data_IF_640128663758
#
_entry.id   IF_640128663758
#
_cell.length_a   1.000
_cell.length_b   1.000
_cell.length_c   1.000
_cell.angle_alpha   90.00
_cell.angle_beta   90.00
_cell.angle_gamma   90.00
#
_symmetry.space_group_name_H-M   'P 1'
#
loop_
_entity.id
_entity.type
_entity.pdbx_description
1 polymer ?
2 non-polymer ?
3 non-polymer ?
4 water ?
#
# COMPACT_ATOMS: atom_id res chain seq x y z
N UNK A 7 -11.52 21.46 -2.08
CA UNK A 7 -10.39 21.28 -1.15
C UNK A 7 -10.42 19.76 -0.91
N UNK A 8 -9.25 19.14 -0.97
CA UNK A 8 -9.10 17.69 -0.84
C UNK A 8 -8.41 17.40 0.49
N UNK A 9 -9.03 16.55 1.32
CA UNK A 9 -8.45 16.15 2.58
C UNK A 9 -7.44 15.05 2.29
N UNK A 10 -6.36 14.99 3.06
CA UNK A 10 -5.39 13.89 2.90
C UNK A 10 -4.84 13.55 4.26
N UNK A 11 -5.17 12.35 4.77
CA UNK A 11 -4.79 11.95 6.11
C UNK A 11 -3.92 10.69 5.98
N UNK A 12 -2.67 10.80 6.42
CA UNK A 12 -1.69 9.73 6.34
C UNK A 12 -0.60 10.12 5.37
N UNK A 13 0.50 10.63 5.92
CA UNK A 13 1.60 11.20 5.14
C UNK A 13 2.87 10.38 5.38
N UNK A 14 2.72 9.07 5.27
CA UNK A 14 3.83 8.16 5.47
C UNK A 14 4.66 7.95 4.19
N UNK A 15 5.32 6.80 4.10
CA UNK A 15 6.22 6.52 2.98
C UNK A 15 5.51 6.62 1.63
N UNK A 17 2.03 7.88 1.44
CA UNK A 17 1.12 9.02 1.49
C UNK A 17 1.78 10.37 1.22
N UNK A 18 2.95 10.57 1.79
CA UNK A 18 3.63 11.86 1.62
C UNK A 18 3.89 12.19 0.15
N UNK A 19 4.62 11.34 -0.60
CA UNK A 19 4.82 11.65 -2.03
C UNK A 19 3.55 11.72 -2.86
N UNK A 21 0.60 12.86 -1.79
CA UNK A 21 0.04 14.19 -1.50
C UNK A 21 0.80 15.27 -2.27
N UNK A 22 2.12 15.13 -2.37
CA UNK A 22 2.93 16.11 -3.09
C UNK A 22 2.62 16.09 -4.59
N UNK A 23 2.31 14.93 -5.16
CA UNK A 23 1.88 14.88 -6.53
C UNK A 23 0.53 15.57 -6.76
N UNK A 24 -0.38 15.51 -5.79
CA UNK A 24 -1.65 16.21 -5.90
C UNK A 24 -1.40 17.72 -5.89
N UNK A 25 -0.50 18.17 -5.04
CA UNK A 25 -0.18 19.60 -4.96
C UNK A 25 0.40 20.10 -6.28
N UNK A 26 1.30 19.31 -6.87
CA UNK A 26 1.90 19.63 -8.16
C UNK A 26 0.88 19.64 -9.28
N UNK A 27 -0.15 18.82 -9.18
CA UNK A 27 -1.23 18.80 -10.17
C UNK A 27 -2.24 19.95 -9.98
N UNK A 28 -2.05 20.77 -8.94
CA UNK A 28 -2.87 21.96 -8.72
C UNK A 28 -4.02 21.82 -7.73
N UNK A 29 -4.10 20.69 -7.03
CA UNK A 29 -5.15 20.52 -6.01
C UNK A 29 -4.79 21.25 -4.74
N UNK A 30 -5.81 21.77 -4.05
CA UNK A 30 -5.62 22.38 -2.74
C UNK A 30 -5.90 21.32 -1.68
N UNK A 31 -4.94 21.09 -0.79
CA UNK A 31 -5.04 20.03 0.21
C UNK A 31 -5.14 20.57 1.61
N UNK A 32 -5.88 19.86 2.44
CA UNK A 32 -5.83 20.01 3.88
C UNK A 32 -5.40 18.64 4.44
N UNK A 33 -4.24 18.61 5.08
CA UNK A 33 -3.57 17.37 5.44
C UNK A 33 -3.41 17.15 6.92
N UNK A 34 -3.30 15.88 7.31
CA UNK A 34 -2.95 15.50 8.66
C UNK A 34 -2.17 14.19 8.67
N UNK A 35 -1.40 14.01 9.73
CA UNK A 35 -0.66 12.80 10.02
C UNK A 35 -0.34 12.81 11.52
N UNK A 36 -0.06 11.63 12.08
CA UNK A 36 0.35 11.53 13.48
C UNK A 36 1.71 12.19 13.75
N UNK A 37 2.52 12.36 12.71
CA UNK A 37 3.84 12.97 12.84
C UNK A 37 3.79 14.46 12.39
N UNK A 38 3.91 15.41 13.32
CA UNK A 38 3.88 16.83 12.93
C UNK A 38 4.94 17.20 11.90
N UNK A 39 6.09 16.53 11.91
CA UNK A 39 7.12 16.80 10.92
C UNK A 39 6.70 16.42 9.51
N UNK A 40 5.95 15.32 9.38
CA UNK A 40 5.37 14.96 8.08
C UNK A 40 4.38 16.02 7.60
N UNK A 41 3.49 16.49 8.50
CA UNK A 41 2.62 17.62 8.15
C UNK A 41 3.45 18.83 7.71
N UNK A 42 4.49 19.17 8.47
CA UNK A 42 5.29 20.37 8.16
C UNK A 42 5.90 20.31 6.76
N UNK A 43 6.38 19.13 6.38
CA UNK A 43 6.96 18.91 5.07
C UNK A 43 5.94 19.16 3.95
N UNK A 44 4.73 18.65 4.13
CA UNK A 44 3.72 18.77 3.12
C UNK A 44 3.13 20.20 3.08
N UNK A 45 3.02 20.85 4.23
CA UNK A 45 2.61 22.27 4.20
C UNK A 45 3.67 23.11 3.50
N UNK A 46 4.94 22.76 3.65
CA UNK A 46 6.01 23.49 2.96
C UNK A 46 5.87 23.36 1.44
N UNK A 47 5.26 22.26 0.96
CA UNK A 47 4.97 22.09 -0.47
C UNK A 47 3.67 22.74 -0.92
N UNK A 48 2.92 23.33 -0.01
CA UNK A 48 1.73 24.09 -0.37
C UNK A 48 0.42 23.70 0.32
N UNK A 49 0.41 22.64 1.13
CA UNK A 49 -0.82 22.22 1.79
C UNK A 49 -1.20 23.10 2.95
N UNK A 50 -2.48 23.11 3.28
CA UNK A 50 -2.95 23.50 4.60
C UNK A 50 -3.11 22.30 5.50
N UNK A 51 -3.43 22.54 6.77
CA UNK A 51 -3.64 21.49 7.76
C UNK A 51 -4.78 21.85 8.71
N UNK A 52 -5.26 20.86 9.46
CA UNK A 52 -6.23 21.07 10.53
C UNK A 52 -5.95 20.08 11.64
N UNK A 53 -6.50 20.33 12.83
CA UNK A 53 -6.08 19.62 14.04
C UNK A 53 -6.75 18.26 14.22
N UNK A 54 -7.82 17.99 13.47
CA UNK A 54 -8.53 16.71 13.58
C UNK A 54 -9.05 16.28 12.24
N UNK A 55 -9.33 15.00 12.13
CA UNK A 55 -10.00 14.45 10.94
C UNK A 55 -11.39 15.08 10.76
N UNK A 56 -12.07 15.33 11.87
CA UNK A 56 -13.38 15.97 11.85
C UNK A 56 -13.29 17.35 11.17
N UNK A 57 -12.28 18.13 11.54
CA UNK A 57 -12.10 19.46 10.95
C UNK A 57 -11.71 19.39 9.48
N UNK A 58 -10.94 18.37 9.09
CA UNK A 58 -10.67 18.18 7.68
C UNK A 58 -11.96 17.90 6.92
N UNK A 59 -12.81 17.04 7.49
CA UNK A 59 -14.07 16.68 6.84
C UNK A 59 -15.03 17.86 6.77
N UNK A 60 -14.97 18.76 7.75
CA UNK A 60 -15.80 19.98 7.72
C UNK A 60 -15.45 20.91 6.55
N UNK A 61 -14.19 20.85 6.12
CA UNK A 61 -13.67 21.73 5.08
C UNK A 61 -13.54 21.13 3.69
N UNK A 62 -13.61 19.80 3.57
CA UNK A 62 -13.28 19.13 2.30
C UNK A 62 -14.44 18.24 1.86
N UNK A 63 -14.79 18.29 0.59
CA UNK A 63 -15.88 17.46 0.05
C UNK A 63 -15.42 16.06 -0.27
N UNK A 64 -14.10 15.89 -0.35
CA UNK A 64 -13.48 14.58 -0.59
C UNK A 64 -12.24 14.48 0.28
N UNK A 65 -12.02 13.30 0.85
CA UNK A 65 -10.91 13.07 1.76
C UNK A 65 -10.26 11.76 1.34
N UNK A 66 -8.94 11.79 1.16
CA UNK A 66 -8.14 10.57 0.97
C UNK A 66 -7.52 10.15 2.30
N UNK A 67 -7.57 8.85 2.62
CA UNK A 67 -6.80 8.30 3.75
C UNK A 67 -5.77 7.34 3.19
N UNK A 69 -3.42 4.90 5.29
CA UNK A 69 -3.12 4.44 6.63
C UNK A 69 -2.75 2.94 6.62
N UNK A 70 -2.12 2.45 7.69
CA UNK A 70 -1.54 1.10 7.67
C UNK A 70 -2.50 -0.08 7.65
N UNK A 71 -3.67 0.03 8.29
CA UNK A 71 -4.52 -1.13 8.52
C UNK A 71 -5.94 -0.71 8.94
N UNK A 72 -6.84 -1.68 9.05
CA UNK A 72 -8.22 -1.36 9.36
C UNK A 72 -8.41 -0.62 10.70
N UNK A 73 -7.78 -1.03 11.81
CA UNK A 73 -7.97 -0.28 13.05
C UNK A 73 -7.65 1.21 12.91
N UNK A 74 -6.60 1.53 12.16
CA UNK A 74 -6.24 2.94 11.97
C UNK A 74 -7.31 3.66 11.13
N UNK A 75 -7.77 3.04 10.04
CA UNK A 75 -8.79 3.68 9.20
C UNK A 75 -10.09 3.85 10.01
N UNK A 76 -10.47 2.84 10.76
CA UNK A 76 -11.69 2.91 11.58
C UNK A 76 -11.61 4.05 12.58
N UNK A 77 -10.46 4.23 13.22
CA UNK A 77 -10.30 5.33 14.19
C UNK A 77 -10.41 6.70 13.50
N UNK A 78 -9.74 6.87 12.36
CA UNK A 78 -9.77 8.13 11.64
C UNK A 78 -11.16 8.43 11.03
N UNK A 79 -11.81 7.39 10.50
CA UNK A 79 -13.07 7.57 9.79
C UNK A 79 -14.26 7.66 10.74
N UNK A 80 -14.24 6.86 11.80
CA UNK A 80 -15.43 6.63 12.64
C UNK A 80 -15.28 7.03 14.09
N UNK A 81 -14.06 7.31 14.52
CA UNK A 81 -13.75 7.46 15.93
C UNK A 81 -14.00 8.88 16.41
N UNK A 82 -13.62 9.13 17.64
CA UNK A 82 -13.75 10.46 18.24
C UNK A 82 -12.94 11.44 17.40
N UNK A 83 -13.56 12.57 17.10
CA UNK A 83 -12.97 13.56 16.20
C UNK A 83 -12.62 12.99 14.83
N UNK A 84 -13.39 12.00 14.40
CA UNK A 84 -13.14 11.37 13.11
C UNK A 84 -13.92 12.01 11.99
N UNK A 85 -13.70 11.51 10.78
CA UNK A 85 -14.33 12.03 9.58
C UNK A 85 -15.84 12.09 9.73
N UNK A 86 -16.43 11.04 10.30
CA UNK A 86 -17.86 10.93 10.38
C UNK A 86 -18.50 12.05 11.22
N UNK A 87 -17.74 12.60 12.16
CA UNK A 87 -18.24 13.68 13.02
C UNK A 87 -18.24 15.05 12.34
N UNK A 88 -17.50 15.19 11.23
CA UNK A 88 -17.43 16.44 10.50
C UNK A 88 -18.00 16.45 9.09
N UNK A 89 -18.29 15.27 8.55
CA UNK A 89 -18.65 15.13 7.14
C UNK A 89 -20.14 15.39 6.95
N UNK A 90 -20.47 16.26 6.03
CA UNK A 90 -21.89 16.43 5.71
C UNK A 90 -22.29 15.41 4.64
N UNK A 91 -23.59 15.18 4.48
CA UNK A 91 -24.06 14.23 3.46
C UNK A 91 -23.50 14.60 2.12
N UNK A 92 -23.03 13.60 1.38
CA UNK A 92 -22.45 13.79 0.08
C UNK A 92 -20.92 13.83 0.05
N UNK A 93 -20.31 13.98 1.22
CA UNK A 93 -18.85 13.91 1.36
C UNK A 93 -18.43 12.52 0.91
N UNK A 94 -17.24 12.42 0.31
CA UNK A 94 -16.69 11.15 -0.16
C UNK A 94 -15.38 10.85 0.54
N UNK A 95 -15.24 9.62 1.04
CA UNK A 95 -13.96 9.09 1.52
C UNK A 95 -13.39 8.19 0.44
N UNK A 96 -12.16 8.48 0.02
CA UNK A 96 -11.38 7.59 -0.82
C UNK A 96 -10.31 7.00 0.06
N UNK A 97 -10.55 5.80 0.56
CA UNK A 97 -9.54 5.15 1.38
C UNK A 97 -8.59 4.40 0.48
N UNK A 99 -5.77 3.01 1.69
CA UNK A 99 -5.10 2.04 2.56
C UNK A 99 -5.34 0.62 2.05
N UNK A 100 -4.40 -0.26 2.36
CA UNK A 100 -4.60 -1.68 2.15
C UNK A 100 -5.20 -2.28 3.41
N UNK A 101 -6.48 -2.65 3.36
CA UNK A 101 -7.16 -3.22 4.53
C UNK A 101 -8.03 -4.39 4.13
N UNK A 102 -8.46 -5.18 5.11
CA UNK A 102 -9.32 -6.34 4.84
C UNK A 102 -10.57 -5.90 4.08
N UNK A 103 -10.93 -6.57 2.99
CA UNK A 103 -12.18 -6.22 2.29
C UNK A 103 -13.42 -6.10 3.18
N UNK A 104 -13.56 -7.01 4.15
CA UNK A 104 -14.68 -6.93 5.10
C UNK A 104 -14.67 -5.62 5.86
N UNK A 105 -13.49 -5.15 6.24
CA UNK A 105 -13.37 -3.86 6.93
C UNK A 105 -13.79 -2.68 6.04
N UNK A 106 -13.38 -2.69 4.77
CA UNK A 106 -13.84 -1.66 3.84
C UNK A 106 -15.36 -1.62 3.81
N UNK A 107 -15.98 -2.78 3.73
CA UNK A 107 -17.45 -2.88 3.65
C UNK A 107 -18.12 -2.39 4.94
N UNK A 108 -17.54 -2.74 6.09
CA UNK A 108 -18.03 -2.29 7.39
C UNK A 108 -17.96 -0.77 7.56
N UNK A 109 -16.82 -0.21 7.19
CA UNK A 109 -16.60 1.23 7.31
C UNK A 109 -17.54 1.94 6.31
N UNK A 110 -17.65 1.40 5.10
CA UNK A 110 -18.57 1.97 4.11
C UNK A 110 -20.02 2.01 4.62
N UNK A 111 -20.46 0.93 5.25
CA UNK A 111 -21.84 0.87 5.77
C UNK A 111 -22.06 1.88 6.88
N UNK A 112 -21.05 2.04 7.74
CA UNK A 112 -21.15 3.02 8.83
C UNK A 112 -21.22 4.45 8.27
N UNK A 113 -20.42 4.74 7.25
CA UNK A 113 -20.42 6.07 6.65
C UNK A 113 -21.72 6.32 5.87
N UNK A 114 -22.23 5.29 5.20
CA UNK A 114 -23.46 5.42 4.40
C UNK A 114 -24.65 5.83 5.26
N UNK A 115 -24.67 5.36 6.51
CA UNK A 115 -25.75 5.71 7.44
C UNK A 115 -25.79 7.21 7.71
N UNK A 116 -24.64 7.89 7.58
CA UNK A 116 -24.56 9.35 7.68
C UNK A 116 -24.56 10.10 6.35
N UNK A 117 -24.73 9.39 5.24
CA UNK A 117 -24.74 9.99 3.92
C UNK A 117 -23.39 10.22 3.30
N UNK A 118 -22.35 9.59 3.86
CA UNK A 118 -20.99 9.72 3.36
C UNK A 118 -20.68 8.53 2.45
N UNK A 119 -20.18 8.82 1.25
CA UNK A 119 -19.86 7.84 0.23
C UNK A 119 -18.42 7.36 0.43
N UNK A 121 -15.02 5.04 -1.57
CA UNK A 121 -14.31 4.14 -2.48
C UNK A 121 -13.16 3.49 -1.72
N UNK A 122 -12.90 2.21 -2.00
CA UNK A 122 -11.67 1.57 -1.56
C UNK A 122 -10.72 1.52 -2.75
N UNK A 123 -9.66 2.32 -2.69
CA UNK A 123 -8.74 2.54 -3.80
C UNK A 123 -7.26 2.33 -3.40
N UNK A 124 -6.92 1.13 -2.95
CA UNK A 124 -5.52 0.81 -2.64
C UNK A 124 -4.65 0.85 -3.89
N UNK A 125 -3.35 0.85 -3.66
CA UNK A 125 -2.38 1.12 -4.70
C UNK A 125 -1.29 0.10 -4.75
N UNK A 126 -0.59 0.08 -5.87
CA UNK A 126 0.65 -0.69 -5.97
C UNK A 126 1.70 0.00 -6.83
N UNK A 127 2.95 -0.15 -6.40
CA UNK A 127 4.10 0.30 -7.17
C UNK A 127 5.33 0.56 -6.35
N UNK A 128 5.17 0.63 -5.04
CA UNK A 128 6.29 0.84 -4.15
C UNK A 128 6.60 2.31 -4.01
N UNK A 129 7.48 2.62 -3.06
CA UNK A 129 7.86 3.99 -2.80
C UNK A 129 8.36 4.71 -4.06
N UNK A 130 9.17 4.07 -4.91
CA UNK A 130 9.60 4.76 -6.14
C UNK A 130 8.47 5.24 -7.03
N UNK A 131 7.41 4.46 -7.15
CA UNK A 131 6.31 4.83 -8.01
C UNK A 131 5.29 5.75 -7.32
N UNK A 132 5.25 5.74 -5.99
CA UNK A 132 4.50 6.75 -5.24
C UNK A 132 5.15 8.11 -5.50
N UNK A 133 6.47 8.14 -5.50
CA UNK A 133 7.22 9.38 -5.74
C UNK A 133 7.02 9.90 -7.15
N UNK A 134 7.17 9.03 -8.16
CA UNK A 134 7.11 9.51 -9.55
C UNK A 134 5.70 9.52 -10.15
N UNK A 135 4.70 9.13 -9.37
CA UNK A 135 3.33 9.20 -9.77
C UNK A 135 2.85 8.19 -10.79
N UNK A 136 3.45 7.00 -10.81
CA UNK A 136 3.10 5.96 -11.76
C UNK A 136 2.48 4.73 -11.09
N UNK A 137 2.00 4.90 -9.86
CA UNK A 137 1.24 3.85 -9.15
C UNK A 137 0.07 3.33 -9.97
N UNK A 138 -0.25 2.04 -9.80
CA UNK A 138 -1.52 1.51 -10.21
C UNK A 138 -2.48 1.61 -9.02
N UNK A 139 -3.71 2.03 -9.30
CA UNK A 139 -4.77 2.17 -8.33
C UNK A 139 -5.89 1.24 -8.74
N UNK A 141 -9.81 -0.02 -7.60
CA UNK A 141 -10.88 0.66 -6.88
C UNK A 141 -12.17 -0.12 -6.82
N UNK A 142 -12.79 -0.18 -5.64
CA UNK A 142 -14.15 -0.64 -5.52
C UNK A 142 -15.07 0.49 -5.09
N UNK A 143 -16.35 0.33 -5.43
CA UNK A 143 -17.40 1.27 -5.04
C UNK A 143 -18.30 1.59 -6.20
N UNK A 144 -19.12 2.61 -6.04
CA UNK A 144 -20.07 3.06 -7.09
C UNK A 144 -19.37 3.67 -8.28
N UNK A 145 -19.74 3.22 -9.46
CA UNK A 145 -19.13 3.72 -10.69
C UNK A 145 -19.22 5.24 -10.84
N UNK A 146 -20.35 5.83 -10.43
CA UNK A 146 -20.53 7.27 -10.56
C UNK A 146 -19.50 8.02 -9.73
N UNK A 147 -19.21 7.50 -8.54
CA UNK A 147 -18.25 8.11 -7.64
C UNK A 147 -16.83 7.89 -8.16
N UNK A 148 -16.55 6.68 -8.63
CA UNK A 148 -15.30 6.41 -9.34
C UNK A 148 -15.06 7.43 -10.47
N UNK A 149 -16.08 7.61 -11.32
CA UNK A 149 -15.94 8.48 -12.49
C UNK A 149 -15.71 9.93 -12.05
N UNK A 150 -16.39 10.35 -11.00
CA UNK A 150 -16.27 11.71 -10.52
C UNK A 150 -14.88 12.04 -10.01
N UNK A 151 -14.20 11.07 -9.39
CA UNK A 151 -12.89 11.29 -8.79
C UNK A 151 -11.77 10.60 -9.53
N UNK A 152 -12.02 10.13 -10.74
CA UNK A 152 -10.99 9.52 -11.57
C UNK A 152 -9.79 10.46 -11.75
N UNK A 153 -10.02 11.71 -12.13
CA UNK A 153 -8.92 12.62 -12.38
C UNK A 153 -8.10 12.87 -11.14
N UNK A 154 -8.75 12.98 -9.99
CA UNK A 154 -8.05 13.22 -8.73
C UNK A 154 -7.13 12.02 -8.44
N UNK A 156 -6.06 9.79 -10.59
CA UNK A 156 -5.10 9.66 -11.68
C UNK A 156 -3.92 10.62 -11.55
N UNK A 157 -4.10 11.74 -10.84
CA UNK A 157 -2.99 12.65 -10.59
C UNK A 157 -1.84 12.05 -9.78
N UNK A 159 -1.07 8.64 -10.22
CA UNK A 159 -1.03 7.29 -10.78
C UNK A 159 -0.70 7.22 -12.27
N UNK A 160 -0.19 6.06 -12.67
CA UNK A 160 -0.13 5.67 -14.07
C UNK A 160 -1.37 4.98 -14.57
N UNK A 161 -2.18 4.43 -13.66
CA UNK A 161 -3.37 3.67 -14.02
C UNK A 161 -4.36 3.70 -12.86
N UNK A 162 -5.65 3.91 -13.17
CA UNK A 162 -6.73 3.84 -12.20
C UNK A 162 -7.86 3.02 -12.78
N UNK A 163 -8.14 1.87 -12.16
CA UNK A 163 -9.08 0.90 -12.71
C UNK A 163 -10.17 0.53 -11.70
N UNK A 164 -11.42 0.55 -12.14
CA UNK A 164 -12.55 0.16 -11.33
C UNK A 164 -12.74 -1.36 -11.41
N UNK A 165 -12.73 -2.03 -10.25
CA UNK A 165 -12.72 -3.48 -10.22
C UNK A 165 -14.00 -4.13 -9.70
N UNK A 166 -14.91 -3.32 -9.14
CA UNK A 166 -16.15 -3.84 -8.63
C UNK A 166 -16.78 -2.96 -7.56
N UNK A 167 -17.70 -3.56 -6.80
CA UNK A 167 -18.39 -2.89 -5.71
C UNK A 167 -17.40 -2.69 -4.54
N UNK A 168 -17.85 -1.95 -3.53
CA UNK A 168 -17.02 -1.65 -2.37
C UNK A 168 -16.39 -2.92 -1.79
N UNK A 169 -15.09 -2.86 -1.56
CA UNK A 169 -14.29 -3.99 -1.15
C UNK A 169 -13.49 -4.65 -2.24
N UNK A 170 -13.89 -4.46 -3.50
CA UNK A 170 -13.22 -5.08 -4.63
C UNK A 170 -11.85 -4.51 -4.87
N UNK A 171 -11.64 -3.25 -4.49
CA UNK A 171 -10.30 -2.68 -4.55
C UNK A 171 -9.35 -3.49 -3.66
N UNK A 172 -9.76 -3.70 -2.42
CA UNK A 172 -8.95 -4.48 -1.51
C UNK A 172 -8.86 -5.95 -1.86
N UNK A 173 -9.89 -6.55 -2.47
CA UNK A 173 -9.72 -7.92 -2.95
C UNK A 173 -8.62 -7.95 -4.01
N UNK A 174 -8.64 -6.95 -4.91
CA UNK A 174 -7.65 -6.85 -5.98
C UNK A 174 -6.26 -6.64 -5.38
N UNK A 175 -6.20 -5.81 -4.35
CA UNK A 175 -4.94 -5.59 -3.63
C UNK A 175 -4.44 -6.87 -2.91
N UNK A 176 -5.32 -7.71 -2.41
CA UNK A 176 -4.89 -9.01 -1.86
C UNK A 176 -4.21 -9.86 -2.93
N UNK A 177 -4.83 -9.98 -4.10
CA UNK A 177 -4.20 -10.66 -5.24
C UNK A 177 -2.85 -10.02 -5.58
N UNK A 178 -2.82 -8.69 -5.59
CA UNK A 178 -1.58 -7.96 -5.83
C UNK A 178 -0.48 -8.33 -4.86
N UNK A 179 -0.83 -8.40 -3.57
CA UNK A 179 0.15 -8.62 -2.53
C UNK A 179 0.61 -10.06 -2.46
N UNK A 180 -0.25 -10.99 -2.89
CA UNK A 180 0.17 -12.36 -3.11
C UNK A 180 1.27 -12.38 -4.17
N UNK A 181 1.03 -11.73 -5.29
CA UNK A 181 2.02 -11.73 -6.36
C UNK A 181 3.32 -11.05 -5.92
N UNK A 182 3.23 -9.91 -5.25
CA UNK A 182 4.45 -9.21 -4.87
C UNK A 182 5.29 -10.06 -3.92
N UNK A 183 4.66 -10.64 -2.90
CA UNK A 183 5.39 -11.47 -1.94
C UNK A 183 6.06 -12.62 -2.64
N UNK A 184 5.31 -13.32 -3.50
CA UNK A 184 5.84 -14.50 -4.17
C UNK A 184 6.92 -14.15 -5.19
N UNK A 185 6.78 -13.04 -5.91
CA UNK A 185 7.79 -12.62 -6.89
C UNK A 185 9.09 -12.29 -6.16
N UNK A 186 9.00 -11.67 -4.97
CA UNK A 186 10.18 -11.38 -4.19
C UNK A 186 10.83 -12.67 -3.69
N UNK A 187 10.00 -13.56 -3.13
CA UNK A 187 10.49 -14.85 -2.63
C UNK A 187 11.15 -15.65 -3.75
N UNK A 188 10.52 -15.67 -4.92
CA UNK A 188 11.04 -16.41 -6.07
C UNK A 188 12.39 -15.88 -6.53
N UNK A 190 14.51 -14.34 -4.65
CA UNK A 190 15.44 -14.65 -3.58
C UNK A 190 15.90 -16.12 -3.65
N UNK A 191 14.94 -17.02 -3.88
CA UNK A 191 15.19 -18.44 -4.00
C UNK A 191 16.15 -18.68 -5.17
N UNK A 192 15.87 -18.06 -6.32
CA UNK A 192 16.65 -18.25 -7.51
C UNK A 192 18.06 -17.64 -7.43
N UNK A 193 18.17 -16.42 -6.94
CA UNK A 193 19.47 -15.76 -6.82
C UNK A 193 20.35 -16.47 -5.78
N UNK A 194 19.76 -16.94 -4.68
CA UNK A 194 20.51 -17.68 -3.68
C UNK A 194 20.99 -19.02 -4.24
N UNK A 195 20.16 -19.70 -5.02
CA UNK A 195 20.58 -20.92 -5.70
C UNK A 195 21.80 -20.67 -6.60
N UNK A 196 21.74 -19.66 -7.44
CA UNK A 196 22.82 -19.40 -8.40
C UNK A 196 24.11 -19.02 -7.67
N UNK A 197 23.98 -18.21 -6.64
CA UNK A 197 25.12 -17.79 -5.82
C UNK A 197 25.77 -18.98 -5.14
N UNK A 198 24.95 -19.84 -4.53
CA UNK A 198 25.46 -21.05 -3.89
C UNK A 198 26.14 -22.01 -4.87
N UNK A 199 25.65 -22.02 -6.11
CA UNK A 199 26.22 -22.84 -7.18
C UNK A 199 27.41 -22.17 -7.86
N UNK A 200 27.85 -21.02 -7.35
CA UNK A 200 29.10 -20.40 -7.81
C UNK A 200 29.01 -19.37 -8.92
N UNK A 201 27.82 -18.86 -9.22
CA UNK A 201 27.61 -17.84 -10.22
C UNK A 201 27.26 -16.51 -9.56
N UNK A 202 27.91 -15.44 -10.01
CA UNK A 202 27.70 -14.13 -9.45
C UNK A 202 26.28 -13.65 -9.70
N UNK A 203 25.51 -13.31 -8.65
CA UNK A 203 24.10 -12.95 -8.84
C UNK A 203 23.86 -11.67 -9.64
N UNK A 204 24.83 -10.75 -9.66
CA UNK A 204 24.65 -9.57 -10.49
C UNK A 204 24.67 -9.94 -11.97
N UNK A 205 25.54 -10.87 -12.37
CA UNK A 205 25.54 -11.38 -13.74
C UNK A 205 24.23 -12.14 -14.04
N UNK A 206 23.72 -12.89 -13.06
CA UNK A 206 22.43 -13.57 -13.22
C UNK A 206 21.32 -12.54 -13.48
N UNK A 207 21.27 -11.52 -12.62
CA UNK A 207 20.30 -10.43 -12.76
C UNK A 207 20.40 -9.79 -14.13
N UNK A 208 21.61 -9.41 -14.54
CA UNK A 208 21.77 -8.80 -15.87
C UNK A 208 21.32 -9.71 -17.00
N UNK A 209 21.64 -11.00 -16.85
CA UNK A 209 21.35 -11.99 -17.88
C UNK A 209 19.87 -12.31 -18.03
N UNK A 210 19.10 -12.28 -16.94
CA UNK A 210 17.71 -12.74 -17.00
C UNK A 210 16.68 -11.62 -17.01
N UNK A 211 17.08 -10.39 -16.69
CA UNK A 211 16.08 -9.35 -16.47
C UNK A 211 15.24 -8.99 -17.69
N UNK A 212 15.75 -9.30 -18.88
CA UNK A 212 15.09 -9.01 -20.14
C UNK A 212 14.25 -10.11 -20.73
N UNK A 213 14.27 -11.29 -20.10
CA UNK A 213 13.55 -12.45 -20.61
C UNK A 213 12.25 -12.71 -19.87
N UNK A 214 11.81 -13.96 -19.86
CA UNK A 214 10.52 -14.28 -19.25
C UNK A 214 10.56 -14.19 -17.71
N UNK A 215 11.76 -14.15 -17.11
CA UNK A 215 11.88 -13.96 -15.68
C UNK A 215 11.82 -12.49 -15.24
N UNK A 216 11.72 -11.57 -16.18
CA UNK A 216 11.72 -10.16 -15.87
C UNK A 216 10.44 -9.73 -15.14
N UNK A 217 10.62 -8.82 -14.22
CA UNK A 217 9.50 -8.23 -13.49
C UNK A 217 9.84 -6.90 -12.88
N UNK A 218 8.80 -6.19 -12.48
CA UNK A 218 8.96 -4.94 -11.75
C UNK A 218 9.63 -5.19 -10.39
N UNK A 219 9.28 -6.29 -9.72
CA UNK A 219 9.95 -6.69 -8.47
C UNK A 219 11.43 -6.96 -8.70
N UNK A 220 11.78 -7.66 -9.78
CA UNK A 220 13.17 -8.01 -10.01
C UNK A 220 14.02 -6.74 -10.13
N UNK A 221 13.56 -5.81 -10.94
CA UNK A 221 14.33 -4.56 -11.17
C UNK A 221 14.33 -3.63 -9.96
N UNK A 222 13.25 -3.64 -9.17
CA UNK A 222 13.19 -2.81 -7.96
C UNK A 222 14.02 -3.36 -6.82
N UNK A 223 14.00 -4.68 -6.65
CA UNK A 223 14.50 -5.32 -5.42
C UNK A 223 15.85 -6.03 -5.56
N UNK A 224 16.21 -6.52 -6.74
CA UNK A 224 17.51 -7.20 -6.86
C UNK A 224 18.67 -6.25 -6.51
N UNK A 225 18.65 -5.03 -7.03
CA UNK A 225 19.70 -4.06 -6.66
C UNK A 225 19.74 -3.79 -5.16
N UNK A 227 18.80 -5.81 -2.62
CA UNK A 227 19.39 -6.96 -1.96
C UNK A 227 20.91 -6.96 -2.14
N UNK A 229 22.99 -4.64 -2.86
CA UNK A 229 23.62 -3.48 -2.19
C UNK A 229 23.43 -3.46 -0.68
N UNK A 230 22.71 -4.46 -0.15
CA UNK A 230 22.43 -4.60 1.27
C UNK A 230 21.61 -3.41 1.78
N UNK A 231 20.73 -2.91 0.93
CA UNK A 231 19.82 -1.83 1.29
C UNK A 231 18.44 -2.40 1.57
N UNK A 232 18.10 -2.55 2.84
CA UNK A 232 16.79 -3.09 3.25
C UNK A 232 15.94 -2.04 3.95
N UNK A 233 16.18 -0.78 3.63
CA UNK A 233 15.40 0.32 4.19
C UNK A 233 14.01 0.42 3.53
N UNK A 234 12.95 0.47 4.33
CA UNK A 234 11.62 0.65 3.73
C UNK A 234 11.50 2.01 3.03
N UNK A 235 10.80 2.08 1.91
CA UNK A 235 10.20 0.93 1.24
C UNK A 235 8.94 0.47 1.96
N UNK A 236 8.71 -0.85 1.92
CA UNK A 236 7.50 -1.46 2.48
C UNK A 236 7.89 -2.50 3.53
N UNK A 237 7.59 -2.23 4.79
CA UNK A 237 8.01 -3.09 5.90
C UNK A 237 7.41 -4.48 5.81
N UNK A 238 8.24 -5.47 6.14
CA UNK A 238 7.79 -6.85 6.29
C UNK A 238 6.53 -6.95 7.19
N UNK A 239 6.48 -6.19 8.29
CA UNK A 239 5.33 -6.25 9.17
C UNK A 239 4.01 -5.87 8.49
N UNK A 240 4.06 -4.91 7.57
CA UNK A 240 2.88 -4.56 6.78
C UNK A 240 2.52 -5.64 5.76
N UNK A 241 3.53 -6.26 5.14
CA UNK A 241 3.24 -7.32 4.19
C UNK A 241 2.65 -8.54 4.91
N UNK A 242 3.06 -8.80 6.15
CA UNK A 242 2.47 -9.84 6.97
C UNK A 242 0.96 -9.60 7.14
N UNK A 243 0.59 -8.36 7.45
CA UNK A 243 -0.83 -8.00 7.59
C UNK A 243 -1.59 -8.25 6.28
N UNK A 244 -0.99 -7.88 5.15
CA UNK A 244 -1.64 -8.12 3.86
C UNK A 244 -1.79 -9.62 3.59
N UNK A 245 -0.75 -10.42 3.85
CA UNK A 245 -0.88 -11.86 3.64
C UNK A 245 -1.89 -12.50 4.60
N UNK A 246 -1.94 -12.02 5.85
CA UNK A 246 -2.98 -12.48 6.78
C UNK A 246 -4.36 -12.22 6.21
N UNK A 247 -4.58 -11.04 5.66
CA UNK A 247 -5.85 -10.73 5.03
C UNK A 247 -6.13 -11.63 3.81
N UNK A 248 -5.09 -11.88 3.01
CA UNK A 248 -5.25 -12.75 1.83
C UNK A 248 -5.65 -14.16 2.23
N UNK A 249 -4.97 -14.68 3.25
CA UNK A 249 -5.25 -16.02 3.75
C UNK A 249 -6.64 -16.10 4.36
N UNK A 250 -7.03 -15.07 5.12
CA UNK A 250 -8.38 -15.02 5.70
C UNK A 250 -9.44 -15.04 4.60
N UNK A 251 -9.21 -14.24 3.55
CA UNK A 251 -10.18 -14.20 2.45
C UNK A 251 -10.24 -15.56 1.75
N UNK A 252 -9.09 -16.15 1.49
CA UNK A 252 -9.02 -17.47 0.86
C UNK A 252 -9.76 -18.52 1.68
N UNK A 253 -9.58 -18.49 2.99
CA UNK A 253 -10.26 -19.44 3.89
C UNK A 253 -11.76 -19.17 4.02
N UNK A 254 -12.19 -17.93 3.75
CA UNK A 254 -13.60 -17.60 3.75
C UNK A 254 -14.31 -18.06 2.48
N UNK A 255 -13.62 -18.04 1.33
CA UNK A 255 -14.25 -18.37 0.04
C UNK A 255 -13.83 -19.72 -0.53
N UNK A 256 -12.87 -20.37 0.13
CA UNK A 256 -12.38 -21.65 -0.32
C UNK A 256 -11.51 -21.60 -1.54
N UNK A 257 -10.66 -20.59 -1.63
CA UNK A 257 -9.64 -20.54 -2.66
C UNK A 257 -8.45 -21.44 -2.21
N UNK A 258 -7.30 -21.28 -2.85
CA UNK A 258 -6.18 -22.21 -2.70
C UNK A 258 -4.88 -21.38 -2.66
N UNK A 259 -4.29 -21.26 -1.48
CA UNK A 259 -3.20 -20.31 -1.26
C UNK A 259 -1.93 -20.98 -0.67
N UNK A 260 -1.45 -22.06 -1.28
CA UNK A 260 -0.28 -22.75 -0.72
C UNK A 260 1.01 -21.95 -0.69
N UNK A 261 1.30 -21.22 -1.76
CA UNK A 261 2.59 -20.51 -1.81
C UNK A 261 2.59 -19.31 -0.86
N UNK A 262 1.47 -18.61 -0.80
CA UNK A 262 1.26 -17.52 0.15
C UNK A 262 1.38 -18.03 1.58
N UNK A 263 0.76 -19.17 1.86
CA UNK A 263 0.85 -19.77 3.20
C UNK A 263 2.31 -20.04 3.57
N UNK A 264 3.09 -20.56 2.61
CA UNK A 264 4.51 -20.80 2.84
C UNK A 264 5.28 -19.51 3.06
N UNK A 265 5.07 -18.51 2.22
CA UNK A 265 5.83 -17.26 2.38
C UNK A 265 5.44 -16.52 3.67
N UNK A 267 4.91 -18.01 6.52
CA UNK A 267 5.72 -18.60 7.57
C UNK A 267 7.16 -18.08 7.48
N UNK A 270 7.06 -14.80 9.14
CA UNK A 270 7.03 -14.99 10.61
C UNK A 270 8.46 -15.21 11.15
N UNK A 271 9.25 -16.01 10.46
CA UNK A 271 10.63 -16.23 10.85
C UNK A 271 11.43 -14.92 10.80
N UNK A 272 11.24 -14.14 9.74
CA UNK A 272 11.93 -12.86 9.60
C UNK A 272 11.57 -11.89 10.72
N UNK A 273 10.29 -11.80 11.04
CA UNK A 273 9.83 -10.95 12.16
C UNK A 273 10.49 -11.39 13.48
N UNK A 274 10.50 -12.69 13.71
CA UNK A 274 11.09 -13.25 14.93
C UNK A 274 12.60 -12.99 15.00
N UNK A 275 13.25 -12.82 13.86
CA UNK A 275 14.69 -12.57 13.78
C UNK A 275 15.03 -11.10 13.55
N UNK A 276 14.09 -10.22 13.87
CA UNK A 276 14.33 -8.78 13.88
C UNK A 276 14.22 -8.02 12.58
N UNK A 277 13.57 -8.61 11.56
CA UNK A 277 13.46 -8.00 10.23
C UNK A 277 12.10 -7.36 9.91
N UNK A 278 11.21 -7.28 10.89
CA UNK A 278 9.87 -6.75 10.68
C UNK A 278 9.81 -5.33 10.16
N UNK A 279 10.81 -4.52 10.52
CA UNK A 279 10.87 -3.15 10.07
C UNK A 279 11.76 -2.94 8.85
N UNK A 280 12.25 -4.03 8.27
CA UNK A 280 13.00 -3.98 7.03
C UNK A 280 12.07 -3.99 5.82
N UNK A 281 12.50 -3.41 4.72
CA UNK A 281 11.82 -3.55 3.43
C UNK A 281 11.60 -5.01 3.12
N UNK A 282 10.53 -5.31 2.39
CA UNK A 282 10.24 -6.71 2.06
C UNK A 282 11.24 -7.44 1.14
N UNK A 283 12.17 -6.70 0.55
CA UNK A 283 13.35 -7.28 -0.08
C UNK A 283 14.15 -8.14 0.92
N UNK A 284 13.98 -7.90 2.22
CA UNK A 284 14.62 -8.72 3.25
C UNK A 284 14.12 -10.17 3.30
N UNK A 285 13.10 -10.50 2.52
CA UNK A 285 12.81 -11.91 2.29
C UNK A 285 14.04 -12.63 1.79
N UNK A 286 14.91 -11.94 1.05
CA UNK A 286 16.17 -12.54 0.61
C UNK A 286 17.02 -13.04 1.78
N UNK A 287 16.98 -12.32 2.89
CA UNK A 287 17.78 -12.68 4.07
C UNK A 287 17.35 -14.02 4.68
N UNK A 288 16.06 -14.37 4.54
CA UNK A 288 15.59 -15.68 4.97
C UNK A 288 16.33 -16.77 4.22
N UNK A 289 16.35 -16.65 2.90
CA UNK A 289 17.06 -17.61 2.08
C UNK A 289 18.57 -17.60 2.33
N UNK A 290 19.16 -16.42 2.50
CA UNK A 290 20.59 -16.32 2.78
C UNK A 290 20.97 -17.08 4.04
N UNK A 291 20.12 -16.96 5.05
CA UNK A 291 20.40 -17.58 6.34
C UNK A 291 20.26 -19.09 6.26
N UNK A 292 19.28 -19.58 5.52
CA UNK A 292 19.11 -21.03 5.41
C UNK A 292 20.14 -21.69 4.45
N UNK A 293 20.50 -21.00 3.38
CA UNK A 293 21.46 -21.51 2.40
C UNK A 293 22.91 -21.20 2.77
N UNK A 294 23.12 -20.37 3.78
CA UNK A 294 24.47 -19.98 4.22
C UNK A 294 25.29 -19.30 3.12
N UNK A 295 24.66 -18.36 2.41
CA UNK A 295 25.36 -17.52 1.45
C UNK A 295 24.63 -16.18 1.33
N UNK A 296 25.35 -15.12 1.02
CA UNK A 296 24.73 -13.84 0.81
C UNK A 296 24.72 -13.47 -0.67
N UNK A 297 23.64 -12.82 -1.09
CA UNK A 297 23.44 -12.36 -2.44
C UNK A 297 23.97 -10.93 -2.52
N UNK A 298 25.14 -10.74 -3.10
CA UNK A 298 25.84 -9.45 -3.05
C UNK A 298 26.40 -9.10 -4.41
N UNK A 299 26.88 -7.88 -4.57
CA UNK A 299 27.52 -7.55 -5.84
C UNK A 299 28.75 -8.42 -6.05
#
# INVERSE_FOLDING_TARGET
SNAMTXKVGFIGLGIXGKPXSKNLLKAGYSLVVSDRNPEAIADVIAAGAETASTAKAIAEQCDVIITXLPNSPHVKEVALGENGIIEGAKPGTVLIDXSSIAPLASREISDALKAKGVEXLDAPVSGGEPKAIDGTLSVXVGGDKAIFDKYYDLXKAXAGSVVHTGDIGAGNVTKLANQVIVALNIAAXSEALTLATKAGVNPDLVYQAIRGGLAGSTVLDAKAPXVXDRNFKPGFRIDLHIKDLANALDTSHGVGAQLPLTAAVXEXXQALRADGHGNDDHSALACYYEKLAKVEVTR
#
